data_IF_793859564558
#
_entry.id   IF_793859564558
#
_cell.length_a   1.000
_cell.length_b   1.000
_cell.length_c   1.000
_cell.angle_alpha   90.00
_cell.angle_beta   90.00
_cell.angle_gamma   90.00
#
_symmetry.space_group_name_H-M   'P 1'
#
loop_
_entity.id
_entity.type
_entity.pdbx_description
1 polymer ?
#
# COMPACT_ATOMS: atom_id res chain seq x y z
N UNK A 1 -13.48 -21.41 6.93
CA UNK A 1 -12.28 -20.46 6.61
C UNK A 1 -12.14 -20.43 5.05
N UNK A 2 -12.84 -19.61 4.23
CA UNK A 2 -12.29 -19.91 3.06
C UNK A 2 -11.14 -18.78 2.83
N UNK A 3 -10.32 -19.18 1.85
CA UNK A 3 -8.83 -18.54 1.56
C UNK A 3 -9.47 -17.87 -0.23
N UNK A 4 -9.17 -16.64 -0.02
CA UNK A 4 -9.19 -16.17 -1.44
C UNK A 4 -7.53 -16.36 -1.79
N UNK A 5 -7.36 -16.99 -2.84
CA UNK A 5 -6.29 -17.26 -3.29
C UNK A 5 -5.81 -15.94 -4.39
N UNK A 6 -4.58 -15.68 -4.70
CA UNK A 6 -4.66 -14.62 -5.49
C UNK A 6 -4.96 -14.82 -7.04
N UNK A 7 -5.50 -14.11 -7.01
CA UNK A 7 -6.03 -13.75 -8.62
C UNK A 7 -5.45 -13.43 -9.71
N UNK A 8 -4.21 -14.12 -10.07
CA UNK A 8 -3.52 -14.34 -11.22
C UNK A 8 -3.85 -13.57 -12.72
N UNK A 9 -3.76 -12.38 -12.26
CA UNK A 9 -4.32 -11.47 -13.96
C UNK A 9 -3.14 -12.01 -14.97
N UNK A 10 -3.72 -12.74 -15.88
CA UNK A 10 -2.78 -13.25 -17.51
C UNK A 10 -2.90 -11.89 -18.60
N UNK A 11 -2.39 -11.21 -18.94
CA UNK A 11 -2.45 -10.88 -20.08
C UNK A 11 -2.68 -11.92 -21.16
N UNK A 12 -3.66 -11.66 -21.85
CA UNK A 12 -3.66 -12.22 -23.03
C UNK A 12 -2.34 -12.79 -24.14
N UNK A 13 -1.52 -11.82 -23.90
CA UNK A 13 -0.01 -11.71 -24.87
C UNK A 13 1.04 -12.29 -24.04
N UNK A 14 0.53 -12.76 -22.46
CA UNK A 14 1.58 -13.11 -21.76
C UNK A 14 2.83 -12.03 -21.67
N UNK A 15 3.23 -10.87 -21.73
CA UNK A 15 4.15 -10.78 -21.46
C UNK A 15 3.88 -9.21 -20.62
N UNK A 16 5.00 -9.05 -19.77
CA UNK A 16 5.15 -7.88 -18.39
C UNK A 16 5.97 -6.93 -18.67
N UNK A 17 4.71 -5.88 -19.00
CA UNK A 17 4.75 -4.52 -19.51
C UNK A 17 3.86 -4.07 -18.69
N UNK A 18 4.44 -2.43 -18.10
CA UNK A 18 3.75 -1.74 -17.63
C UNK A 18 2.48 -1.83 -17.68
N UNK A 19 1.57 -1.71 -16.92
CA UNK A 19 0.14 -1.20 -17.26
C UNK A 19 0.15 0.48 -17.31
N UNK A 20 -0.15 0.95 -18.59
CA UNK A 20 -0.40 2.19 -19.37
C UNK A 20 -2.32 2.28 -18.56
N UNK A 21 -2.61 2.93 -17.89
CA UNK A 21 -3.52 3.13 -17.29
C UNK A 21 -5.16 2.64 -18.79
N UNK A 22 -5.53 1.81 -18.20
CA UNK A 22 -7.07 1.42 -19.34
C UNK A 22 -7.88 1.34 -18.54
N UNK A 23 -9.32 1.74 -18.52
CA UNK A 23 -10.22 1.78 -17.67
C UNK A 23 -10.07 0.14 -17.00
N UNK A 24 -10.70 0.10 -16.27
CA UNK A 24 -10.57 -1.32 -15.45
C UNK A 24 -12.43 -1.52 -15.61
N UNK A 25 -12.52 -2.17 -17.22
CA UNK A 25 -14.15 -2.17 -17.20
C UNK A 25 -14.35 -3.21 -16.26
N UNK A 26 -15.75 -3.23 -15.31
CA UNK A 26 -16.30 -3.70 -14.59
C UNK A 26 -15.96 -5.54 -14.21
N UNK A 27 -15.01 -5.59 -13.42
CA UNK A 27 -15.18 -6.89 -12.57
C UNK A 27 -16.21 -7.21 -11.97
N UNK A 28 -17.40 -8.30 -12.44
CA UNK A 28 -18.17 -8.43 -11.42
C UNK A 28 -18.06 -9.31 -10.23
N UNK A 29 -18.06 -8.45 -8.92
CA UNK A 29 -17.30 -8.96 -7.62
C UNK A 29 -16.40 -8.07 -7.02
N UNK A 30 -15.93 -7.18 -7.70
CA UNK A 30 -15.42 -6.21 -6.58
C UNK A 30 -16.67 -5.13 -6.31
N UNK A 31 -16.17 -5.04 -4.96
CA UNK A 31 -17.26 -4.08 -4.62
C UNK A 31 -17.02 -2.17 -4.79
N UNK A 32 -15.91 -1.88 -5.57
CA UNK A 32 -15.15 -0.92 -6.24
C UNK A 32 -15.63 -0.38 -7.36
N UNK A 33 -16.24 0.18 -8.19
CA UNK A 33 -16.22 1.19 -8.25
C UNK A 33 -16.61 3.00 -7.99
N UNK A 34 -15.36 3.25 -7.08
CA UNK A 34 -15.28 4.61 -6.80
C UNK A 34 -14.85 5.23 -7.80
N UNK A 35 -15.35 6.33 -7.94
CA UNK A 35 -14.97 6.72 -9.33
C UNK A 35 -13.50 7.75 -8.70
N UNK A 36 -12.70 6.89 -9.60
CA UNK A 36 -10.85 8.17 -8.95
C UNK A 36 -11.40 8.92 -9.66
N UNK A 37 -11.47 10.19 -9.23
CA UNK A 37 -11.15 11.80 -10.02
C UNK A 37 -10.13 11.63 -10.95
N UNK A 38 -9.95 11.74 -12.24
CA UNK A 38 -8.64 12.18 -13.12
C UNK A 38 -7.95 13.32 -12.13
N UNK A 39 -8.28 14.42 -11.68
CA UNK A 39 -8.20 15.28 -10.80
C UNK A 39 -7.23 14.81 -9.75
N UNK A 40 -6.23 15.53 -9.34
CA UNK A 40 -5.39 15.05 -8.51
C UNK A 40 -5.89 16.48 -6.83
N UNK A 41 -6.99 16.78 -7.16
CA UNK A 41 -8.16 17.31 -6.40
C UNK A 41 -8.15 16.74 -4.78
N UNK A 42 -7.83 17.17 -3.78
CA UNK A 42 -8.54 16.51 -2.35
C UNK A 42 -9.47 16.20 -2.02
N UNK A 43 -10.56 16.60 -3.16
CA UNK A 43 -12.14 16.28 -3.17
C UNK A 43 -12.58 14.78 -2.58
N UNK A 44 -11.89 14.75 -3.80
CA UNK A 44 -12.17 13.24 -4.32
C UNK A 44 -12.14 11.67 -3.56
N UNK A 45 -10.35 11.68 -2.56
CA UNK A 45 -10.31 11.13 -1.30
C UNK A 45 -11.76 11.12 0.00
N UNK A 46 -12.21 12.10 -0.19
CA UNK A 46 -12.79 12.37 0.91
C UNK A 46 -14.29 11.53 1.05
N UNK A 47 -15.09 11.61 -0.66
CA UNK A 47 -16.11 11.09 -1.02
C UNK A 47 -15.97 9.81 -0.72
N UNK A 48 -14.73 9.17 -1.73
CA UNK A 48 -14.35 7.69 -1.36
C UNK A 48 -14.33 6.91 -0.01
N UNK A 49 -13.67 7.59 1.07
CA UNK A 49 -14.01 7.42 2.58
C UNK A 49 -14.72 7.82 3.24
N UNK A 50 -16.05 8.44 3.05
CA UNK A 50 -16.95 9.09 3.62
C UNK A 50 -17.36 8.07 4.69
N UNK A 51 -18.09 6.61 4.03
CA UNK A 51 -18.44 5.29 4.85
C UNK A 51 -17.41 4.38 5.34
N UNK A 52 -15.99 5.04 5.13
CA UNK A 52 -14.77 3.98 5.62
C UNK A 52 -14.43 4.41 7.26
N UNK A 53 -14.22 2.99 8.07
CA UNK A 53 -13.89 3.24 9.14
C UNK A 53 -12.66 2.21 9.11
N UNK A 54 -11.41 2.29 9.80
CA UNK A 54 -10.53 1.65 9.98
C UNK A 54 -9.17 1.81 10.03
N UNK A 55 -8.63 1.40 9.59
CA UNK A 55 -6.82 1.34 9.11
C UNK A 55 -6.78 1.96 8.22
N UNK A 56 -6.27 2.91 7.38
CA UNK A 56 -6.23 3.75 5.79
C UNK A 56 -4.55 3.86 5.11
N UNK A 57 -4.10 2.76 4.50
CA UNK A 57 -2.63 2.88 3.97
C UNK A 57 -2.72 3.67 3.05
N UNK A 58 -1.95 4.76 2.65
CA UNK A 58 -1.34 5.36 1.74
C UNK A 58 -0.25 5.60 1.65
N UNK A 59 -0.10 6.29 0.26
CA UNK A 59 1.19 6.58 -0.34
C UNK A 59 2.25 8.10 0.12
N UNK A 60 1.60 8.54 1.38
CA UNK A 60 1.77 9.92 1.41
C UNK A 60 1.79 10.47 0.87
N UNK A 61 0.70 10.64 -0.39
CA UNK A 61 0.06 11.56 -1.36
C UNK A 61 -0.50 12.87 -0.28
N UNK A 62 -0.18 14.09 -0.55
CA UNK A 62 -0.50 15.36 0.38
C UNK A 62 -2.25 15.46 0.34
N UNK A 63 -3.32 14.77 -0.38
CA UNK A 63 -4.63 14.72 -0.20
C UNK A 63 -4.74 13.67 0.99
N UNK A 64 -3.80 13.08 1.87
CA UNK A 64 -4.26 12.04 2.67
C UNK A 64 -3.85 13.08 3.88
N UNK A 65 -3.53 14.43 4.03
CA UNK A 65 -2.70 15.03 4.94
C UNK A 65 -4.20 15.51 6.17
N UNK A 66 -4.12 15.36 7.08
CA UNK A 66 -5.29 15.26 8.41
C UNK A 66 -6.87 14.44 8.00
N UNK A 67 -6.64 13.20 7.37
CA UNK A 67 -7.59 12.12 7.08
C UNK A 67 -8.35 11.95 8.15
N UNK A 68 -7.60 11.41 8.98
CA UNK A 68 -7.70 11.47 10.58
C UNK A 68 -8.50 12.48 11.18
N UNK A 69 -8.42 13.89 11.25
CA UNK A 69 -9.33 14.81 11.67
C UNK A 69 -10.79 15.23 10.40
N UNK A 70 -10.58 15.00 9.39
CA UNK A 70 -11.60 15.19 8.14
C UNK A 70 -12.77 14.24 8.63
N UNK A 71 -11.82 12.83 8.51
CA UNK A 71 -13.26 11.76 8.86
C UNK A 71 -13.59 11.37 10.53
N UNK A 72 -13.37 12.17 11.51
CA UNK A 72 -13.78 12.20 12.98
C UNK A 72 -13.09 11.50 13.00
N UNK A 73 -11.91 11.10 12.99
CA UNK A 73 -11.54 10.00 13.90
C UNK A 73 -11.55 8.73 13.60
N UNK A 74 -12.48 8.41 12.67
CA UNK A 74 -12.83 7.36 11.65
C UNK A 74 -11.84 6.50 11.62
N UNK A 75 -11.02 7.07 11.09
CA UNK A 75 -9.68 6.35 10.10
C UNK A 75 -8.66 6.98 10.66
N UNK A 76 -7.82 6.13 10.63
CA UNK A 76 -6.23 5.86 11.31
C UNK A 76 -5.50 5.34 9.65
N UNK A 77 -4.55 6.95 9.41
CA UNK A 77 -3.38 7.19 8.26
C UNK A 77 -2.86 6.24 9.28
N UNK A 78 -1.95 5.42 7.92
CA UNK A 78 -0.44 4.84 8.03
C UNK A 78 0.18 5.07 6.91
N UNK A 79 1.10 5.13 6.90
CA UNK A 79 1.60 5.33 5.50
C UNK A 79 2.28 4.09 5.04
N UNK A 80 2.28 3.69 3.56
CA UNK A 80 2.83 2.98 2.72
C UNK A 80 4.16 2.50 2.67
N UNK A 81 4.55 1.29 3.41
CA UNK A 81 5.69 0.47 3.23
C UNK A 81 6.32 0.70 2.52
N UNK A 82 5.96 -0.56 1.14
CA UNK A 82 6.05 -0.40 -0.35
C UNK A 82 6.73 0.92 -0.70
N UNK A 83 5.80 2.10 -0.85
CA UNK A 83 6.20 2.78 -1.35
C UNK A 83 7.84 3.91 -0.92
N UNK A 84 7.80 3.79 0.61
CA UNK A 84 8.63 4.27 1.26
C UNK A 84 9.76 3.24 0.89
N UNK A 85 10.34 2.10 0.87
CA UNK A 85 10.80 1.12 0.41
C UNK A 85 11.45 1.57 -1.25
N UNK A 86 10.33 2.00 -2.13
CA UNK A 86 10.62 2.44 -3.61
C UNK A 86 11.44 3.82 -4.06
N UNK A 87 10.91 4.79 -3.03
CA UNK A 87 11.56 5.73 -3.08
C UNK A 87 13.44 5.61 -2.37
N UNK A 88 13.35 4.67 -1.17
CA UNK A 88 14.83 4.27 -1.05
C UNK A 88 15.26 3.59 -2.48
N UNK A 89 14.83 2.85 -3.02
CA UNK A 89 15.72 2.29 -4.51
C UNK A 89 15.70 3.71 -5.48
N UNK A 90 15.19 4.23 -6.04
CA UNK A 90 15.31 4.98 -6.46
C UNK A 90 16.19 6.43 -6.67
N UNK A 91 16.54 6.43 -5.22
CA UNK A 91 18.32 6.94 -4.62
C UNK A 91 19.49 6.43 -5.51
N UNK A 92 19.51 5.02 -5.74
CA UNK A 92 20.17 4.18 -5.50
C UNK A 92 21.33 4.74 -6.29
N UNK A 93 21.20 5.56 -7.62
CA UNK A 93 21.87 6.02 -8.86
C UNK A 93 22.95 6.79 -7.90
N UNK A 94 22.37 7.67 -6.90
CA UNK A 94 22.94 9.09 -6.65
C UNK A 94 24.00 8.82 -5.38
N UNK A 95 23.18 7.90 -4.89
CA UNK A 95 23.65 7.45 -3.07
C UNK A 95 23.60 6.36 -2.60
N UNK A 96 24.59 5.07 -3.69
CA UNK A 96 24.54 3.64 -3.04
C UNK A 96 24.89 3.05 -1.92
N UNK A 97 25.96 3.73 -1.46
CA UNK A 97 26.14 2.98 -0.13
C UNK A 97 25.07 3.50 1.23
N UNK A 98 25.01 4.65 0.58
CA UNK A 98 23.68 4.99 1.86
C UNK A 98 22.10 3.92 1.76
N UNK A 99 21.69 3.92 0.59
CA UNK A 99 21.13 3.21 -0.43
C UNK A 99 21.03 1.72 0.25
N UNK A 100 22.61 1.00 0.09
CA UNK A 100 22.70 -0.23 0.91
C UNK A 100 22.48 -0.56 2.10
N UNK A 101 23.17 -0.01 2.67
CA UNK A 101 22.94 0.51 4.08
C UNK A 101 21.84 0.34 4.55
N UNK A 102 20.68 0.86 4.42
CA UNK A 102 19.45 1.30 4.76
C UNK A 102 18.65 -0.17 3.92
N UNK A 103 18.82 -0.56 3.22
CA UNK A 103 18.44 -2.29 2.52
C UNK A 103 18.57 -3.13 3.43
N UNK A 104 19.78 -2.93 3.95
CA UNK A 104 20.78 -3.99 4.81
C UNK A 104 19.54 -3.86 6.34
N UNK A 105 19.36 -2.45 6.44
CA UNK A 105 18.98 -2.53 7.75
C UNK A 105 17.31 -3.09 7.52
N UNK A 106 16.83 -2.28 6.58
CA UNK A 106 15.24 -3.43 6.41
C UNK A 106 15.74 -4.70 5.86
N UNK A 107 16.44 -5.35 5.78
CA UNK A 107 16.55 -7.03 5.63
C UNK A 107 16.69 -7.13 7.39
N UNK A 108 17.70 -6.88 7.87
CA UNK A 108 17.53 -7.34 8.98
C UNK A 108 15.97 -7.20 9.95
N UNK A 109 15.09 -6.15 9.74
CA UNK A 109 13.78 -6.41 10.10
C UNK A 109 13.07 -7.35 9.91
N UNK A 110 12.94 -8.04 8.33
CA UNK A 110 12.12 -9.01 7.84
C UNK A 110 13.17 -10.43 8.47
N UNK A 111 14.20 -10.22 8.88
CA UNK A 111 14.89 -11.34 9.62
C UNK A 111 14.50 -11.47 10.82
N UNK A 112 13.82 -10.92 12.10
CA UNK A 112 13.10 -10.69 13.01
C UNK A 112 11.73 -11.36 12.68
N UNK A 113 11.00 -10.57 11.74
CA UNK A 113 10.02 -10.82 11.21
C UNK A 113 9.60 -13.15 11.22
N UNK A 114 10.31 -13.45 10.30
CA UNK A 114 10.73 -14.21 10.19
C UNK A 114 11.08 -15.42 11.07
N UNK A 115 12.06 -14.85 12.50
CA UNK A 115 12.12 -15.40 13.41
C UNK A 115 10.98 -15.94 14.38
N UNK A 116 9.95 -14.61 14.14
CA UNK A 116 9.20 -14.41 15.16
C UNK A 116 7.71 -15.12 14.73
N UNK A 117 7.37 -15.66 13.00
CA UNK A 117 6.42 -15.58 12.45
C UNK A 117 5.58 -16.89 13.36
N UNK A 118 6.07 -17.81 13.29
CA UNK A 118 5.72 -19.21 14.30
C UNK A 118 5.59 -19.27 15.62
N UNK A 119 5.81 -18.20 16.71
CA UNK A 119 5.98 -17.58 17.91
C UNK A 119 4.37 -17.53 18.41
N UNK A 120 3.51 -17.63 19.13
CA UNK A 120 2.42 -16.92 20.11
C UNK A 120 2.43 -15.53 20.28
N UNK A 121 1.72 -14.99 20.64
CA UNK A 121 1.18 -13.09 20.94
C UNK A 121 2.07 -13.38 22.49
N UNK A 122 2.31 -14.10 23.42
CA UNK A 122 3.06 -14.41 24.70
C UNK A 122 4.35 -14.11 24.23
N UNK A 123 4.68 -15.46 23.51
CA UNK A 123 6.05 -15.52 23.08
C UNK A 123 6.94 -14.22 22.22
N UNK A 124 5.39 -13.53 21.13
CA UNK A 124 6.53 -12.28 20.79
C UNK A 124 6.30 -11.23 21.99
N UNK A 125 6.26 -10.76 22.84
CA UNK A 125 5.96 -9.85 23.84
C UNK A 125 6.69 -9.89 25.17
N UNK A 126 7.64 -11.43 25.05
CA UNK A 126 8.81 -12.02 26.98
C UNK A 126 9.79 -11.14 25.83
#
# INVERSE_FOLDING_TARGET
MSFIGPCRVRNRLGRLGTPKLRSVSSCPGCPWPAPVSASRHRDGPDDVLDDFKGNLVGDCWSGFQKVDIRCDSRVTFAACWAHARRKIDECRSAFPVQVAKLESLIRMLYEVEDQIKDLDDAERLA
#
